data_IF_361764547583
#
_entry.id   IF_361764547583
#
_cell.length_a   1.000
_cell.length_b   1.000
_cell.length_c   1.000
_cell.angle_alpha   90.00
_cell.angle_beta   90.00
_cell.angle_gamma   90.00
#
_symmetry.space_group_name_H-M   'P 1'
#
loop_
_entity.id
_entity.type
_entity.pdbx_description
1 polymer ?
#
# COMPACT_ATOMS: atom_id res chain seq x y z
N UNK A 1 1.71 2.49 9.95
CA UNK A 1 0.48 1.20 9.04
C UNK A 1 1.83 0.49 8.61
N UNK A 2 1.61 -0.97 8.80
CA UNK A 2 2.11 -1.99 7.81
C UNK A 2 0.69 -2.89 7.49
N UNK A 3 1.08 -3.44 5.86
CA UNK A 3 0.39 -4.05 4.96
C UNK A 3 1.18 -5.60 4.58
N UNK A 4 0.62 -6.12 4.93
CA UNK A 4 1.72 -7.96 4.72
C UNK A 4 0.91 -8.43 3.91
N UNK A 5 1.67 -8.76 2.69
CA UNK A 5 1.03 -9.39 1.80
C UNK A 5 2.14 -10.13 1.38
N UNK A 6 1.84 -11.29 0.21
CA UNK A 6 2.80 -12.49 -0.15
C UNK A 6 1.55 -12.29 -1.86
N UNK A 7 2.80 -13.16 -2.45
CA UNK A 7 2.12 -12.75 -3.93
C UNK A 7 2.76 -14.58 -4.54
N UNK A 8 1.85 -14.36 -5.92
CA UNK A 8 1.97 -16.07 -6.36
C UNK A 8 0.94 -17.03 -6.28
N UNK A 9 0.83 -18.00 -6.58
CA UNK A 9 -0.08 -19.40 -7.09
C UNK A 9 -0.76 -19.43 -6.06
N UNK A 10 0.28 -20.06 -4.29
CA UNK A 10 -0.31 -20.36 -3.31
C UNK A 10 -0.31 -19.32 -2.47
N UNK A 11 -1.36 -19.40 -1.72
CA UNK A 11 -1.04 -18.92 -0.13
C UNK A 11 -1.44 -20.24 0.98
N UNK A 12 -1.08 -19.90 2.04
CA UNK A 12 -1.14 -21.23 2.99
C UNK A 12 -2.37 -20.34 3.93
N UNK A 13 -3.70 -21.18 4.15
CA UNK A 13 -4.72 -20.92 5.08
C UNK A 13 -4.43 -20.51 6.25
N UNK A 14 -3.50 -20.90 6.92
CA UNK A 14 -3.31 -19.91 8.31
C UNK A 14 -2.82 -18.98 8.48
N UNK A 15 -2.23 -18.34 7.35
CA UNK A 15 -1.61 -17.27 7.22
C UNK A 15 -2.91 -16.02 6.68
N UNK A 16 -3.85 -16.17 6.37
CA UNK A 16 -5.10 -15.52 5.70
C UNK A 16 -5.67 -14.39 6.32
N UNK A 17 -5.87 -14.54 7.54
CA UNK A 17 -6.23 -13.32 8.65
C UNK A 17 -5.30 -12.66 8.65
N UNK A 18 -3.75 -12.69 8.29
CA UNK A 18 -2.91 -11.56 8.40
C UNK A 18 -2.37 -11.22 7.09
N UNK A 19 -1.68 -12.03 6.35
CA UNK A 19 -0.83 -11.56 4.95
C UNK A 19 -2.19 -12.30 3.91
N UNK A 20 -2.31 -10.28 3.23
CA UNK A 20 -3.12 -11.35 2.13
C UNK A 20 -1.93 -11.58 1.11
N UNK A 21 -2.71 -12.46 0.22
CA UNK A 21 -2.05 -12.95 -1.02
C UNK A 21 -2.38 -12.70 -2.59
N UNK A 22 -1.72 -11.89 -2.91
CA UNK A 22 -1.63 -11.92 -4.96
C UNK A 22 -1.66 -12.57 -5.48
N UNK A 23 -2.92 -13.11 -5.78
CA UNK A 23 -2.27 -14.70 -6.80
C UNK A 23 -1.22 -14.17 -8.17
N UNK A 24 -0.58 -13.20 -8.54
CA UNK A 24 0.12 -13.04 -9.21
C UNK A 24 1.52 -12.99 -9.17
N UNK A 25 1.97 -12.60 -9.90
CA UNK A 25 3.61 -12.79 -9.78
C UNK A 25 4.08 -11.19 -9.88
N UNK A 26 4.81 -10.31 -8.68
CA UNK A 26 5.05 -9.14 -8.35
C UNK A 26 6.42 -8.85 -8.43
N UNK A 27 6.47 -7.67 -9.41
CA UNK A 27 8.07 -7.05 -9.65
C UNK A 27 8.39 -6.82 -8.03
N UNK A 28 8.55 -6.99 -6.74
CA UNK A 28 9.44 -6.65 -5.90
C UNK A 28 10.58 -5.30 -5.76
N UNK A 29 11.51 -5.69 -6.52
CA UNK A 29 12.36 -4.06 -7.09
C UNK A 29 11.84 -3.46 -7.62
N UNK A 30 10.52 -2.92 -8.65
CA UNK A 30 9.66 -2.09 -9.15
C UNK A 30 8.96 -1.27 -8.15
N UNK A 31 8.28 -2.22 -7.17
CA UNK A 31 7.77 -1.97 -6.28
C UNK A 31 8.08 -1.28 -4.98
N UNK A 32 9.84 -1.63 -5.27
CA UNK A 32 10.27 -0.62 -4.24
C UNK A 32 10.55 0.38 -4.08
N UNK A 33 10.76 0.01 -6.05
CA UNK A 33 11.56 1.78 -6.28
C UNK A 33 10.36 2.67 -6.23
N UNK A 34 8.88 2.26 -6.91
CA UNK A 34 7.34 2.94 -7.15
C UNK A 34 6.93 3.44 -5.88
N UNK A 35 7.64 2.54 -4.33
CA UNK A 35 6.79 2.97 -3.02
C UNK A 35 7.49 3.98 -2.59
N UNK A 36 8.52 4.71 -2.77
CA UNK A 36 9.16 6.04 -2.65
C UNK A 36 8.74 6.83 -3.26
N UNK A 37 7.90 6.93 -4.72
CA UNK A 37 6.89 8.15 -5.12
C UNK A 37 5.97 8.72 -4.34
N UNK A 38 5.79 7.79 -2.82
CA UNK A 38 4.42 8.34 -2.09
C UNK A 38 5.12 9.06 -1.03
N UNK A 39 6.60 9.21 -1.19
CA UNK A 39 6.99 10.21 0.11
C UNK A 39 6.88 11.48 0.14
N UNK A 40 7.14 12.48 0.85
CA UNK A 40 6.55 13.45 0.72
C UNK A 40 4.82 14.54 1.22
N UNK A 41 5.26 15.28 0.19
CA UNK A 41 3.67 16.01 1.00
C UNK A 41 3.45 16.19 -1.10
N UNK A 42 1.96 15.53 -0.62
CA UNK A 42 1.09 15.31 -1.55
C UNK A 42 -0.26 15.22 -2.04
N UNK A 43 -1.15 15.83 -3.15
CA UNK A 43 -2.64 16.17 -2.64
C UNK A 43 -2.93 14.33 -2.99
N UNK A 44 -3.66 13.89 -1.76
CA UNK A 44 -4.22 11.99 -2.02
C UNK A 44 -5.34 12.00 -2.36
N UNK A 45 -6.08 12.92 -3.15
CA UNK A 45 -7.32 13.01 -2.81
C UNK A 45 -7.87 11.73 -3.87
N UNK A 46 -6.59 11.73 -5.13
CA UNK A 46 -7.54 10.24 -5.45
C UNK A 46 -7.23 8.52 -4.92
N UNK A 47 -6.69 8.97 -3.09
CA UNK A 47 -6.45 7.51 -2.80
C UNK A 47 -7.36 7.80 -1.51
N UNK A 48 -8.60 8.73 -1.61
CA UNK A 48 -9.87 8.84 -0.32
C UNK A 48 -10.78 8.59 -0.92
N UNK A 49 -11.03 7.68 -0.05
CA UNK A 49 -12.67 7.15 -0.04
C UNK A 49 -13.75 7.84 0.71
N UNK A 50 -14.79 8.62 -0.34
CA UNK A 50 -15.81 9.17 0.51
C UNK A 50 -15.48 10.27 1.15
N UNK A 51 -15.13 11.31 0.72
CA UNK A 51 -14.60 12.56 2.07
C UNK A 51 -15.50 13.28 1.84
N UNK A 52 -15.32 13.85 2.67
CA UNK A 52 -16.52 15.21 3.27
C UNK A 52 -15.85 16.29 2.85
N UNK A 53 -17.32 17.37 2.50
CA UNK A 53 -16.87 18.78 1.73
C UNK A 53 -15.52 19.50 2.56
N UNK A 54 -15.26 19.31 3.67
CA UNK A 54 -14.24 20.10 5.10
C UNK A 54 -12.84 19.05 4.61
N UNK A 55 -12.73 17.91 4.01
CA UNK A 55 -11.43 16.82 3.85
C UNK A 55 -10.44 17.91 3.42
N UNK A 56 -8.90 18.10 3.76
CA UNK A 56 -8.09 18.28 3.47
C UNK A 56 -7.27 17.39 2.88
N UNK A 57 -6.79 17.23 1.81
CA UNK A 57 -6.07 15.91 1.12
C UNK A 57 -4.81 15.93 1.00
N UNK A 58 -4.49 17.30 1.39
CA UNK A 58 -2.54 17.14 1.64
C UNK A 58 -2.28 16.56 2.48
N UNK A 59 -1.29 15.35 2.41
CA UNK A 59 -0.75 14.86 3.60
C UNK A 59 0.71 14.57 3.23
N UNK A 60 1.74 14.22 4.28
CA UNK A 60 3.12 14.23 4.37
C UNK A 60 3.22 12.72 4.73
N UNK A 61 3.71 12.14 3.59
CA UNK A 61 3.97 11.04 3.89
C UNK A 61 5.83 10.93 4.01
N UNK A 62 5.65 10.26 5.96
CA UNK A 62 7.02 10.97 5.85
C UNK A 62 8.19 9.50 5.58
N UNK A 63 7.77 8.66 5.65
CA UNK A 63 8.42 7.50 5.10
C UNK A 63 7.51 6.06 4.38
N UNK A 64 7.89 5.83 3.25
CA UNK A 64 7.08 4.40 3.15
C UNK A 64 8.27 3.83 2.32
N UNK A 65 8.22 2.46 2.74
CA UNK A 65 8.71 1.12 2.37
C UNK A 65 8.27 0.00 2.07
N UNK A 66 9.03 -0.85 1.14
CA UNK A 66 8.30 -2.55 0.91
C UNK A 66 9.78 -3.07 1.50
N UNK A 67 9.65 -4.00 2.62
CA UNK A 67 10.55 -4.70 2.71
C UNK A 67 10.43 -6.64 3.50
N UNK A 68 10.86 -7.46 3.33
CA UNK A 68 10.75 -8.57 3.23
C UNK A 68 9.98 -8.66 4.57
N UNK A 69 9.14 -9.75 4.80
CA UNK A 69 8.82 -10.06 5.94
C UNK A 69 9.93 -10.49 7.09
N UNK A 70 9.60 -10.08 8.14
CA UNK A 70 10.53 -11.12 9.41
C UNK A 70 9.64 -10.81 10.44
N UNK A 71 8.04 -10.40 10.32
CA UNK A 71 7.55 -10.44 11.56
C UNK A 71 6.72 -11.61 11.57
N UNK A 72 6.32 -12.18 11.07
CA UNK A 72 5.67 -13.13 10.70
C UNK A 72 6.87 -14.74 10.45
N UNK A 73 6.79 -15.85 11.22
CA UNK A 73 8.26 -16.50 11.15
C UNK A 73 7.39 -17.96 11.16
N UNK A 74 8.23 -18.99 10.37
CA UNK A 74 7.74 -19.96 10.47
C UNK A 74 7.01 -21.17 8.92
N UNK A 75 7.22 -22.53 9.27
CA UNK A 75 7.01 -23.21 8.20
C UNK A 75 5.72 -22.59 6.94
N UNK A 76 4.71 -21.88 7.61
CA UNK A 76 3.58 -21.84 7.02
C UNK A 76 3.54 -20.51 6.75
N UNK A 77 4.55 -19.93 6.73
CA UNK A 77 4.53 -18.14 6.19
C UNK A 77 5.40 -18.21 4.58
N UNK A 78 4.60 -17.59 3.79
CA UNK A 78 5.21 -17.87 2.52
C UNK A 78 6.45 -16.79 2.52
N UNK A 79 7.76 -17.81 1.55
CA UNK A 79 8.94 -16.84 1.02
C UNK A 79 8.63 -15.56 0.51
N UNK A 80 7.56 -15.32 -0.19
CA UNK A 80 7.26 -14.62 -1.05
C UNK A 80 6.94 -13.40 0.05
N UNK A 81 6.58 -13.20 1.18
CA UNK A 81 5.98 -12.61 2.43
C UNK A 81 6.68 -11.52 2.45
N UNK A 82 6.17 -10.50 2.39
CA UNK A 82 6.59 -8.65 2.38
C UNK A 82 5.45 -7.80 3.21
N UNK A 83 5.98 -6.50 3.58
CA UNK A 83 5.18 -5.86 4.45
C UNK A 83 5.49 -4.69 3.53
N UNK A 84 4.36 -3.79 2.91
CA UNK A 84 4.24 -2.07 3.40
C UNK A 84 4.33 -1.82 4.10
N UNK A 85 5.22 -0.58 4.53
CA UNK A 85 5.64 -0.06 6.16
C UNK A 85 5.02 1.63 5.38
N UNK A 86 4.64 2.28 5.96
CA UNK A 86 4.10 3.84 5.70
C UNK A 86 4.07 4.07 6.73
N UNK A 87 4.40 5.87 6.60
CA UNK A 87 4.46 6.71 8.22
C UNK A 87 3.82 8.08 8.05
N UNK A 88 2.89 8.61 8.62
CA UNK A 88 2.34 10.03 8.05
C UNK A 88 1.89 10.58 9.45
N UNK A 89 1.73 11.68 9.63
CA UNK A 89 0.94 12.01 10.78
C UNK A 89 -0.53 12.41 10.59
N UNK A 90 -1.40 11.83 9.39
CA UNK A 90 -2.49 11.54 9.18
C UNK A 90 -2.94 10.80 7.87
N UNK A 91 -3.54 9.87 8.03
CA UNK A 91 -4.01 9.43 6.65
C UNK A 91 -5.44 9.69 6.70
N UNK A 92 -5.83 9.66 5.11
CA UNK A 92 -7.22 9.84 4.56
C UNK A 92 -7.87 8.56 4.56
N UNK A 93 -9.12 8.62 4.70
CA UNK A 93 -10.21 7.02 4.70
C UNK A 93 -9.39 6.51 3.35
N UNK A 94 -9.14 5.13 3.46
CA UNK A 94 -9.15 3.95 3.25
C UNK A 94 -7.44 4.18 2.04
N UNK A 95 -7.13 5.34 2.43
CA UNK A 95 -5.44 5.60 1.98
C UNK A 95 -4.25 4.65 1.42
N UNK A 96 -4.35 4.18 2.73
CA UNK A 96 -2.96 2.87 2.70
C UNK A 96 -3.72 1.93 2.21
N UNK A 97 -5.11 1.58 1.78
CA UNK A 97 -5.58 0.79 1.32
C UNK A 97 -5.65 0.57 -0.06
N UNK A 98 -5.67 2.02 -0.96
CA UNK A 98 -5.77 2.71 -2.25
C UNK A 98 -4.12 2.65 -2.53
N UNK A 99 -2.95 2.99 -1.42
CA UNK A 99 -1.93 3.00 -2.11
C UNK A 99 -1.39 1.72 -2.13
N UNK A 100 -2.10 0.61 -1.31
CA UNK A 100 -1.57 -0.45 -1.69
C UNK A 100 -2.19 -0.77 -2.73
N UNK A 101 -3.08 -1.19 -3.42
CA UNK A 101 -3.58 -1.19 -4.89
C UNK A 101 -2.73 -1.02 -5.71
N UNK A 102 -2.39 0.61 -5.74
CA UNK A 102 -1.71 0.85 -6.86
C UNK A 102 -0.51 0.53 -6.65
N UNK A 103 0.10 0.37 -5.55
CA UNK A 103 1.46 -0.54 -5.86
C UNK A 103 1.31 -2.53 -6.49
N UNK A 104 0.29 -2.62 -6.17
CA UNK A 104 -0.15 -4.45 -6.86
C UNK A 104 -0.26 -3.75 -8.22
N UNK A 105 -0.93 -2.60 -8.29
CA UNK A 105 -1.03 -2.45 -10.32
C UNK A 105 0.45 -2.42 -10.54
N UNK A 106 1.65 -1.36 -10.02
CA UNK A 106 2.60 -1.53 -10.80
C UNK A 106 3.58 -2.53 -10.63
N UNK A 107 3.62 -3.69 -9.53
CA UNK A 107 4.44 -5.12 -9.53
C UNK A 107 3.88 -5.53 -10.62
N UNK A 108 2.35 -5.73 -10.91
CA UNK A 108 1.94 -6.62 -11.39
C UNK A 108 1.70 -6.17 -13.05
N UNK A 109 2.43 -4.87 -13.20
CA UNK A 109 2.65 -4.34 -14.65
C UNK A 109 1.63 -4.04 -15.17
N UNK A 110 0.53 -3.30 -14.63
CA UNK A 110 -0.51 -2.68 -15.07
C UNK A 110 -0.60 -0.70 -15.04
N UNK A 111 0.69 -0.76 -13.99
CA UNK A 111 0.88 0.72 -14.08
C UNK A 111 2.50 0.87 -14.25
N UNK A 112 3.15 1.39 -15.24
CA UNK A 112 4.65 2.32 -14.68
C UNK A 112 4.91 2.82 -13.70
N UNK A 113 5.89 3.23 -12.90
CA UNK A 113 6.07 4.39 -11.98
C UNK A 113 5.58 5.71 -12.46
N UNK A 114 5.84 5.67 -13.73
CA UNK A 114 5.29 7.15 -14.12
C UNK A 114 3.84 7.63 -13.90
N UNK A 115 3.42 6.09 -14.64
CA UNK A 115 1.93 6.42 -14.26
C UNK A 115 1.75 6.83 -13.01
N UNK A 116 2.10 6.12 -12.49
CA UNK A 116 2.13 6.08 -10.44
C UNK A 116 2.17 7.51 -10.16
N UNK A 117 3.14 7.81 -10.77
CA UNK A 117 4.19 9.66 -10.22
C UNK A 117 2.47 10.80 -10.83
N UNK A 118 2.23 10.01 -11.77
CA UNK A 118 0.97 11.28 -12.56
C UNK A 118 -0.28 10.91 -12.15
N UNK A 119 -0.75 9.68 -11.88
CA UNK A 119 -1.93 9.95 -10.61
C UNK A 119 -1.66 10.60 -9.61
N UNK A 120 -1.08 10.98 -9.14
CA UNK A 120 -0.58 11.42 -7.59
C UNK A 120 -0.62 12.79 -8.17
N UNK A 121 -0.15 13.23 -9.18
CA UNK A 121 -0.22 15.00 -9.91
C UNK A 121 -1.64 15.38 -10.36
N UNK A 122 -2.26 14.27 -11.01
CA UNK A 122 -3.47 14.76 -11.63
C UNK A 122 -4.62 14.65 -10.54
N UNK A 123 -4.59 15.00 -8.98
CA UNK A 123 -5.25 14.57 -7.99
C UNK A 123 -6.83 14.78 -8.43
N UNK A 124 -6.88 15.98 -9.30
CA UNK A 124 -8.68 16.54 -9.53
C UNK A 124 -9.32 15.65 -10.55
N UNK A 125 -8.18 14.40 -10.65
CA UNK A 125 -9.20 13.12 -11.17
C UNK A 125 -9.94 12.42 -10.71
N UNK A 126 -10.85 11.01 -11.18
CA UNK A 126 -11.77 10.42 -10.26
C UNK A 126 -10.82 9.68 -9.24
N UNK A 127 -11.48 9.49 -8.51
CA UNK A 127 -10.86 8.96 -6.95
C UNK A 127 -10.46 7.14 -7.65
N UNK A 128 -9.06 6.79 -7.52
CA UNK A 128 -8.87 5.15 -7.34
C UNK A 128 -10.36 4.26 -6.77
N UNK A 129 -10.15 3.50 -7.57
CA UNK A 129 -11.84 2.61 -7.14
C UNK A 129 -11.31 0.94 -6.54
N UNK A 130 -9.94 0.81 -6.82
CA UNK A 130 -9.57 -0.73 -6.49
C UNK A 130 -9.08 -0.67 -5.11
N UNK A 131 -9.46 -1.19 -3.90
CA UNK A 131 -9.05 -1.24 -2.47
C UNK A 131 -8.26 -2.50 -2.31
N UNK A 132 -6.79 -2.89 -1.36
CA UNK A 132 -6.08 -3.68 -1.47
C UNK A 132 -7.18 -4.46 -0.10
N UNK A 133 -7.43 -5.55 0.27
CA UNK A 133 -8.15 -6.22 1.19
C UNK A 133 -7.67 -5.81 2.78
N UNK A 134 -8.69 -5.06 3.60
CA UNK A 134 -8.57 -4.77 4.78
C UNK A 134 -7.21 -5.72 5.74
N UNK A 135 -7.58 -6.93 5.33
CA UNK A 135 -6.65 -8.03 6.27
C UNK A 135 -5.30 -7.96 6.61
N UNK A 136 -4.79 -7.18 5.61
CA UNK A 136 -3.48 -7.30 5.49
C UNK A 136 -2.75 -6.44 6.20
N UNK A 137 -3.59 -5.38 6.53
CA UNK A 137 -3.68 -3.77 7.06
C UNK A 137 -3.47 -4.12 8.90
N UNK A 138 -2.36 -3.50 9.29
CA UNK A 138 -2.09 -3.54 10.70
C UNK A 138 -1.77 -2.09 10.91
N UNK A 139 -2.61 -0.98 12.48
CA UNK A 139 -1.92 -0.45 12.82
C UNK A 139 -0.46 -0.46 13.51
N UNK A 140 0.57 0.09 13.09
CA UNK A 140 1.54 -0.96 14.25
C UNK A 140 2.21 0.42 15.29
N UNK A 141 1.75 1.62 14.65
CA UNK A 141 2.51 2.38 16.15
C UNK A 141 1.30 3.58 15.84
N UNK A 142 1.66 4.07 16.96
CA UNK A 142 0.93 5.53 17.21
C UNK A 142 1.66 6.11 18.35
N UNK A 143 2.49 7.89 17.79
CA UNK A 143 3.40 8.39 18.42
C UNK A 143 2.37 9.98 18.79
N UNK A 144 1.96 10.18 19.90
CA UNK A 144 1.45 11.02 20.61
C UNK A 144 2.56 12.41 20.45
N UNK A 145 2.23 13.07 20.24
CA UNK A 145 3.37 14.47 20.53
C UNK A 145 2.38 15.78 21.47
#
# INVERSE_FOLDING_TARGET
YHYYFSYGDKSHPFNASHIINFNKELDIEMMQEAVKVFEGTHNFKRFACKPSDHTIFEREIISASIDKNERYLGEYVPETAHVFKVKSRGFLRYQVRLMMAALFDVGSGVYSIEELKNILIEFDKEPLKRNAPSSGLNLHKINFK
#
